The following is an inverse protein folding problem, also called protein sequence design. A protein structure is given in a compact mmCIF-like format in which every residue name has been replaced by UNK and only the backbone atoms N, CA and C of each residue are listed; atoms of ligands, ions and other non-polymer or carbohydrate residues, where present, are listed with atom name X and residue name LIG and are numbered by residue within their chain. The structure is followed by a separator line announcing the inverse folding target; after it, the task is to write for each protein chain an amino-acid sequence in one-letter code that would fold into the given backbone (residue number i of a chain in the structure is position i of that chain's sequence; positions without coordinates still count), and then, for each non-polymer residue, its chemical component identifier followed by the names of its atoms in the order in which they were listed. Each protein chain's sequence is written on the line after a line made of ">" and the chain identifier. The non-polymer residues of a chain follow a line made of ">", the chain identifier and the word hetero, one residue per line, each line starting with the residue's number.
data_IF_468683406207
#
_entry.id   IF_468683406207
#
_cell.length_a   1.000
_cell.length_b   1.000
_cell.length_c   1.000
_cell.angle_alpha   90.00
_cell.angle_beta   90.00
_cell.angle_gamma   90.00
#
_symmetry.space_group_name_H-M   'P 1'
#
loop_
_entity.id
_entity.type
_entity.pdbx_description
1 polymer ?
#
# COMPACT_ATOMS: atom_id res chain seq x y z
N UNK A 1 -37.94 33.25 4.85
CA UNK A 1 -38.21 32.19 3.82
C UNK A 1 -36.74 31.87 3.78
N UNK A 2 -36.25 31.11 4.37
CA UNK A 2 -34.69 30.71 4.41
C UNK A 2 -34.49 29.83 2.81
N UNK A 3 -34.14 30.20 2.09
CA UNK A 3 -34.28 29.44 1.01
C UNK A 3 -32.21 29.38 0.72
N UNK A 4 -31.99 27.65 0.77
CA UNK A 4 -30.83 27.15 0.70
C UNK A 4 -30.22 28.08 -0.79
N UNK A 5 -29.82 28.99 -0.43
CA UNK A 5 -29.28 29.34 -2.04
C UNK A 5 -27.44 29.32 -2.21
N UNK A 6 -28.01 28.36 -3.01
CA UNK A 6 -26.48 27.77 -3.79
C UNK A 6 -25.03 27.18 -2.81
N UNK A 7 -24.70 27.45 -1.44
CA UNK A 7 -23.81 27.37 -1.35
C UNK A 7 -24.13 26.15 -0.42
N UNK A 8 -25.36 25.62 0.20
CA UNK A 8 -25.28 24.34 0.56
C UNK A 8 -25.28 23.01 -0.31
N UNK A 9 -25.67 23.14 -1.60
CA UNK A 9 -25.45 22.19 -2.80
C UNK A 9 -23.97 22.26 -3.05
N UNK A 10 -23.68 23.75 -3.31
CA UNK A 10 -21.90 23.39 -3.46
C UNK A 10 -21.30 22.62 -2.31
N UNK A 11 -21.37 22.61 -1.64
CA UNK A 11 -20.54 22.11 -0.52
C UNK A 11 -20.77 20.44 -0.35
N UNK A 12 -21.66 20.43 -0.28
CA UNK A 12 -22.06 18.90 -0.70
C UNK A 12 -22.12 18.14 -1.78
N UNK A 13 -21.44 19.45 -2.71
CA UNK A 13 -20.72 18.48 -4.10
C UNK A 13 -19.25 18.25 -4.13
N UNK A 14 -19.17 19.22 -3.23
CA UNK A 14 -17.34 19.82 -2.72
C UNK A 14 -16.94 18.49 -2.14
N UNK A 15 -17.08 18.28 -0.99
CA UNK A 15 -17.08 16.74 -0.14
C UNK A 15 -17.37 15.68 -0.94
N UNK A 16 -17.92 15.32 -1.69
CA UNK A 16 -18.22 13.79 -2.40
C UNK A 16 -17.41 14.04 -3.09
N UNK A 17 -16.79 15.03 -4.07
CA UNK A 17 -16.04 15.06 -4.76
C UNK A 17 -14.58 14.67 -4.18
N UNK A 18 -14.62 15.43 -2.74
CA UNK A 18 -13.77 15.12 -2.14
C UNK A 18 -13.11 13.67 -2.30
N UNK A 19 -14.25 12.85 -1.38
CA UNK A 19 -14.45 11.54 -0.77
C UNK A 19 -14.05 10.89 -2.01
N UNK A 20 -14.81 10.82 -3.40
CA UNK A 20 -14.48 10.05 -4.39
C UNK A 20 -12.77 10.38 -5.22
N UNK A 21 -12.38 11.64 -4.30
CA UNK A 21 -10.79 11.83 -4.66
C UNK A 21 -9.90 11.16 -3.92
N UNK A 22 -10.67 11.11 -2.42
CA UNK A 22 -9.09 9.82 -1.67
C UNK A 22 -9.74 8.30 -2.12
N UNK A 23 -11.04 8.42 -2.22
CA UNK A 23 -11.21 6.93 -2.12
C UNK A 23 -10.93 6.27 -3.85
N UNK A 24 -10.63 7.21 -4.54
CA UNK A 24 -9.68 7.07 -6.35
C UNK A 24 -8.29 6.75 -5.87
N UNK A 25 -7.66 7.64 -4.71
CA UNK A 25 -6.33 7.47 -4.74
C UNK A 25 -5.87 6.09 -4.00
N UNK A 26 -6.94 5.55 -2.59
CA UNK A 26 -6.32 4.66 -2.10
C UNK A 26 -6.96 3.10 -2.76
N UNK A 27 -7.82 3.12 -3.82
CA UNK A 27 -8.38 2.24 -4.89
C UNK A 27 -7.13 2.18 -6.19
N UNK A 28 -6.45 3.18 -6.20
CA UNK A 28 -4.70 3.06 -7.03
C UNK A 28 -4.30 2.29 -6.60
N UNK A 29 -3.58 2.76 -5.20
CA UNK A 29 -2.24 2.48 -4.37
C UNK A 29 -3.23 0.71 -4.54
N UNK A 30 -4.20 0.12 -3.61
CA UNK A 30 -4.24 -0.97 -3.32
C UNK A 30 -4.42 -1.64 -5.27
N UNK A 31 -4.76 -1.21 -6.16
CA UNK A 31 -4.69 -2.10 -7.69
C UNK A 31 -3.21 -1.91 -7.88
N UNK A 32 -2.65 -1.76 -7.77
CA UNK A 32 -1.09 -1.10 -8.16
C UNK A 32 -0.73 -2.55 -6.90
N UNK A 33 -1.18 -2.41 -5.87
CA UNK A 33 0.12 -3.42 -4.91
C UNK A 33 -1.03 -5.00 -5.63
N UNK A 34 -2.33 -5.15 -6.19
CA UNK A 34 -3.21 -6.25 -6.61
C UNK A 34 -1.99 -6.70 -7.65
N UNK A 35 -1.90 -5.82 -8.73
CA UNK A 35 -1.54 -5.98 -9.83
C UNK A 35 0.29 -6.53 -9.96
N UNK A 36 0.95 -5.80 -8.81
CA UNK A 36 2.13 -6.54 -8.41
C UNK A 36 2.64 -7.77 -7.76
N UNK A 37 1.52 -8.33 -7.20
CA UNK A 37 1.68 -9.38 -6.30
C UNK A 37 0.69 -10.38 -7.23
N UNK A 38 -0.25 -10.67 -8.33
CA UNK A 38 -0.32 -11.59 -9.39
C UNK A 38 0.42 -11.61 -10.16
N UNK A 39 1.31 -10.51 -10.63
CA UNK A 39 2.18 -10.92 -11.51
C UNK A 39 3.64 -11.97 -11.11
N UNK A 40 3.52 -11.66 -9.98
CA UNK A 40 5.12 -12.86 -9.37
C UNK A 40 6.07 -12.54 -9.77
N UNK A 41 6.01 -10.89 -9.87
CA UNK A 41 7.07 -10.00 -10.74
C UNK A 41 7.92 -9.57 -9.39
N UNK A 42 8.88 -10.12 -8.84
CA UNK A 42 9.99 -10.23 -7.75
C UNK A 42 10.19 -8.40 -7.87
N UNK A 43 9.76 -7.65 -6.21
CA UNK A 43 9.96 -6.59 -6.03
C UNK A 43 11.37 -5.89 -6.14
N UNK A 44 12.26 -6.92 -6.17
CA UNK A 44 13.83 -7.27 -6.03
C UNK A 44 14.16 -7.02 -7.81
N UNK A 45 13.95 -7.53 -8.81
CA UNK A 45 13.76 -7.80 -10.46
C UNK A 45 13.09 -5.90 -10.49
N UNK A 46 12.37 -5.39 -10.27
CA UNK A 46 11.74 -3.77 -10.70
C UNK A 46 12.88 -3.29 -10.33
N UNK A 47 13.19 -3.55 -8.96
CA UNK A 47 14.12 -2.49 -8.52
C UNK A 47 15.45 -2.74 -9.26
N UNK A 48 15.91 -4.21 -9.58
CA UNK A 48 17.03 -4.27 -10.62
C UNK A 48 17.16 -3.59 -11.68
N UNK A 49 16.01 -3.47 -12.68
CA UNK A 49 15.61 -2.99 -13.85
C UNK A 49 15.28 -1.66 -13.86
N UNK A 50 15.36 -1.28 -12.60
CA UNK A 50 15.30 0.34 -12.48
C UNK A 50 16.63 1.18 -12.02
N UNK A 51 17.68 0.23 -11.63
CA UNK A 51 18.98 0.75 -11.50
C UNK A 51 19.66 0.10 -12.60
N UNK A 52 19.08 -0.73 -13.35
CA UNK A 52 20.74 -1.28 -14.12
C UNK A 52 20.40 -0.34 -15.77
N UNK A 53 19.12 0.61 -15.85
CA UNK A 53 18.53 1.28 -16.90
C UNK A 53 19.56 1.98 -17.51
N UNK A 54 20.35 3.14 -16.29
CA UNK A 54 20.44 4.46 -16.54
C UNK A 54 22.02 4.24 -16.72
N UNK A 55 22.82 3.91 -16.05
CA UNK A 55 24.36 4.51 -16.33
C UNK A 55 25.28 2.84 -16.27
N UNK A 56 25.69 2.62 -17.28
CA UNK A 56 26.83 1.47 -17.25
C UNK A 56 27.68 1.21 -16.25
N UNK A 57 28.11 2.66 -15.76
CA UNK A 57 29.21 2.57 -14.67
C UNK A 57 28.74 2.51 -12.98
N UNK A 58 27.42 2.78 -13.06
CA UNK A 58 27.32 1.82 -12.01
C UNK A 58 26.58 0.46 -11.64
N UNK A 59 26.08 0.15 -12.63
CA UNK A 59 25.91 -0.98 -12.97
C UNK A 59 27.29 -1.66 -12.36
N UNK A 60 28.83 -1.60 -12.81
CA UNK A 60 30.02 -1.83 -13.14
C UNK A 60 30.50 -1.71 -11.26
N UNK A 61 29.99 -0.50 -10.78
CA UNK A 61 30.55 -0.27 -9.24
C UNK A 61 29.65 -1.35 -8.35
N UNK A 62 27.97 -1.22 -8.51
CA UNK A 62 27.14 -2.14 -8.00
C UNK A 62 27.89 -3.78 -7.88
N UNK A 63 28.13 -4.56 -9.39
CA UNK A 63 28.70 -5.90 -9.04
C UNK A 63 30.01 -5.44 -8.68
N UNK A 64 31.15 -4.87 -8.76
CA UNK A 64 32.19 -5.04 -7.48
C UNK A 64 31.87 -4.58 -6.04
N UNK A 65 30.81 -4.24 -5.79
CA UNK A 65 30.50 -4.15 -4.45
C UNK A 65 29.87 -5.50 -3.98
N UNK A 66 29.19 -5.86 -5.21
CA UNK A 66 28.25 -7.01 -4.50
C UNK A 66 29.06 -8.42 -4.42
N UNK A 67 30.25 -8.64 -5.36
CA UNK A 67 31.70 -9.39 -5.48
C UNK A 67 32.43 -9.33 -4.02
N UNK A 68 32.14 -8.13 -3.74
CA UNK A 68 33.22 -7.35 -2.89
C UNK A 68 32.18 -8.24 -1.11
N UNK A 69 30.66 -8.42 -1.75
CA UNK A 69 29.91 -8.71 0.08
C UNK A 69 30.10 -10.19 0.33
N UNK A 70 30.56 -10.96 0.77
CA UNK A 70 29.81 -12.40 1.36
C UNK A 70 28.41 -12.57 1.22
N UNK A 71 27.91 -13.61 0.88
CA UNK A 71 26.45 -13.71 0.98
C UNK A 71 25.57 -13.94 2.22
N UNK A 72 25.33 -13.00 2.79
CA UNK A 72 24.68 -12.58 4.11
C UNK A 72 23.47 -13.97 3.77
N UNK A 73 23.41 -14.60 5.01
CA UNK A 73 22.01 -15.50 5.28
C UNK A 73 20.78 -14.79 5.20
N UNK A 74 19.87 -14.99 4.22
CA UNK A 74 18.72 -14.25 4.28
C UNK A 74 17.85 -14.87 5.70
N UNK A 75 18.25 -13.98 6.76
CA UNK A 75 16.85 -13.99 8.21
C UNK A 75 15.93 -13.89 7.75
N UNK A 76 15.03 -14.95 8.14
CA UNK A 76 13.85 -15.15 7.99
C UNK A 76 12.80 -13.92 8.38
N UNK A 77 12.55 -12.58 8.30
CA UNK A 77 11.84 -11.80 8.16
C UNK A 77 10.95 -11.75 9.55
N UNK A 78 10.48 -11.28 10.02
CA UNK A 78 9.14 -11.98 11.04
C UNK A 78 8.13 -11.74 10.36
N UNK A 79 7.49 -12.11 9.72
CA UNK A 79 5.80 -12.08 9.14
C UNK A 79 5.30 -12.01 10.72
N UNK A 80 4.67 -10.27 10.57
CA UNK A 80 3.70 -9.67 11.51
C UNK A 80 2.89 -10.76 11.94
N UNK A 81 3.05 -11.14 13.33
CA UNK A 81 1.97 -12.22 13.72
C UNK A 81 0.68 -12.07 13.67
N UNK A 82 -0.78 -12.48 12.93
CA UNK A 82 -1.80 -12.29 13.11
C UNK A 82 -2.29 -11.80 14.41
N UNK A 83 -1.89 -11.55 15.36
CA UNK A 83 -2.51 -11.36 16.80
C UNK A 83 -1.52 -9.37 16.06
N UNK A 84 -0.43 -9.29 15.59
CA UNK A 84 -0.28 -7.75 15.65
C UNK A 84 -1.39 -7.63 14.40
N UNK A 85 -1.51 -7.89 13.29
CA UNK A 85 -2.54 -7.38 12.02
C UNK A 85 -3.48 -6.94 12.27
N UNK A 86 -4.15 -7.95 13.19
CA UNK A 86 -5.45 -7.58 14.24
C UNK A 86 -5.11 -5.99 15.00
N UNK A 87 -4.56 -6.13 15.70
CA UNK A 87 -3.91 -4.54 16.39
C UNK A 87 -3.89 -3.46 15.50
N UNK A 88 -2.83 -3.66 14.51
CA UNK A 88 -2.98 -2.87 13.42
C UNK A 88 -4.39 -2.25 12.62
N UNK A 89 -5.02 -3.63 12.74
CA UNK A 89 -6.28 -3.32 11.46
C UNK A 89 -7.40 -2.25 12.93
N UNK A 90 -7.20 -2.55 14.26
CA UNK A 90 -8.53 -1.93 15.35
C UNK A 90 -7.68 -0.31 14.92
N UNK A 91 -6.62 -0.21 15.36
CA UNK A 91 -5.86 0.89 15.58
C UNK A 91 -6.51 1.84 14.18
N UNK A 92 -6.61 1.57 12.86
CA UNK A 92 -6.81 1.92 11.75
C UNK A 92 -8.40 2.82 12.18
N UNK A 93 -9.02 1.35 12.42
CA UNK A 93 -10.65 1.97 13.22
C UNK A 93 -10.49 2.95 13.95
N UNK A 94 -10.21 2.84 15.46
CA UNK A 94 -9.67 3.75 15.88
C UNK A 94 -9.73 5.64 15.58
N UNK A 95 -8.82 5.68 14.46
CA UNK A 95 -8.41 6.36 13.80
C UNK A 95 -9.39 6.78 12.83
N UNK A 96 -10.55 5.99 12.47
CA UNK A 96 -11.49 6.39 11.18
C UNK A 96 -10.54 6.46 9.92
N UNK A 97 -9.85 5.53 9.79
CA UNK A 97 -9.06 5.32 8.80
C UNK A 97 -9.29 4.16 7.75
N UNK A 98 -10.20 3.11 8.50
CA UNK A 98 -11.37 2.56 7.72
C UNK A 98 -12.52 2.49 8.30
N UNK A 99 -13.69 1.69 7.53
CA UNK A 99 -15.04 1.75 8.56
C UNK A 99 -15.20 0.72 9.07
N UNK A 100 -16.54 0.39 10.14
CA UNK A 100 -16.55 -0.73 10.35
C UNK A 100 -16.66 -1.99 9.58
N UNK A 101 -17.25 -1.80 8.80
CA UNK A 101 -17.52 -2.94 7.31
C UNK A 101 -16.35 -3.52 6.81
N UNK A 102 -15.24 -2.49 6.55
CA UNK A 102 -14.05 -2.89 6.18
C UNK A 102 -12.90 -3.56 6.83
N UNK A 103 -13.51 -3.18 8.25
CA UNK A 103 -12.95 -4.10 9.81
C UNK A 103 -13.21 -5.12 9.00
N UNK A 104 -14.56 -5.13 9.31
CA UNK A 104 -14.93 -6.84 9.28
C UNK A 104 -14.63 -7.75 8.40
N UNK A 105 -14.37 -7.09 7.35
CA UNK A 105 -13.88 -8.10 6.09
C UNK A 105 -12.40 -8.12 5.99
N UNK A 106 -11.89 -7.60 6.21
CA UNK A 106 -10.60 -7.51 6.70
C UNK A 106 -10.01 -8.78 7.86
N UNK A 107 -10.63 -8.28 8.86
CA UNK A 107 -10.85 -9.34 10.05
C UNK A 107 -10.97 -10.56 9.75
N UNK A 108 -12.09 -10.71 9.01
CA UNK A 108 -12.12 -12.51 8.38
C UNK A 108 -11.46 -12.84 7.33
N UNK A 109 -10.54 -12.20 6.66
CA UNK A 109 -9.47 -12.19 5.87
C UNK A 109 -8.30 -12.92 6.62
N UNK A 110 -8.26 -11.94 7.93
CA UNK A 110 -6.93 -12.65 8.64
C UNK A 110 -7.27 -13.62 9.50
N UNK A 111 -8.16 -13.82 9.94
CA UNK A 111 -8.75 -15.36 10.36
C UNK A 111 -8.83 -16.68 9.72
N UNK A 112 -9.13 -16.65 8.55
CA UNK A 112 -9.36 -17.54 7.70
C UNK A 112 -8.09 -18.05 7.00
N UNK A 113 -6.83 -16.90 7.31
CA UNK A 113 -5.33 -16.75 6.77
C UNK A 113 -4.69 -17.47 7.76
N UNK A 114 -5.02 -17.59 9.43
CA UNK A 114 -4.11 -18.62 10.43
C UNK A 114 -4.37 -20.09 9.82
#
# INVERSE_FOLDING_TARGET
>A
MDGPGFGGGFAALFVLVLLVGIGSAVWRATTARRIARRAGLDERDAATMAVATDDGLEATYLAASLRARPPQPVEPRPTASSADRLRELQRLLDEDLVTQEEYDERRRAIIDGI
#
